data_IF_089637935274
#
_entry.id   IF_089637935274
#
_cell.length_a   1.000
_cell.length_b   1.000
_cell.length_c   1.000
_cell.angle_alpha   90.00
_cell.angle_beta   90.00
_cell.angle_gamma   90.00
#
_symmetry.space_group_name_H-M   'P 1'
#
loop_
_entity.id
_entity.type
_entity.pdbx_description
1 polymer ?
#
# COMPACT_ATOMS: atom_id res chain seq x y z
N UNK A 1 -25.46 -2.36 6.21
CA UNK A 1 -24.37 -1.78 7.40
C UNK A 1 -23.34 -0.67 7.19
N UNK A 2 -23.51 0.77 7.25
CA UNK A 2 -22.74 1.25 6.52
C UNK A 2 -21.12 1.34 7.18
N UNK A 3 -20.15 0.99 6.66
CA UNK A 3 -18.90 0.18 6.60
C UNK A 3 -18.32 1.54 6.80
N UNK A 4 -18.05 2.51 7.91
CA UNK A 4 -17.62 4.31 8.16
C UNK A 4 -16.64 3.21 8.40
N UNK A 5 -15.00 4.07 8.16
CA UNK A 5 -13.91 3.71 8.36
C UNK A 5 -13.83 3.82 9.98
N UNK A 6 -13.52 2.80 10.66
CA UNK A 6 -13.35 3.29 12.80
C UNK A 6 -12.49 4.27 12.32
N UNK A 7 -12.60 5.46 13.34
CA UNK A 7 -11.71 6.46 14.34
C UNK A 7 -10.47 5.98 14.22
N UNK A 8 -10.17 4.49 14.16
CA UNK A 8 -9.14 4.46 15.13
C UNK A 8 -8.38 3.73 13.33
N UNK A 9 -8.78 3.64 12.83
CA UNK A 9 -7.99 3.44 11.04
C UNK A 9 -7.90 4.56 9.96
N UNK A 10 -8.64 5.36 10.67
CA UNK A 10 -8.32 6.98 10.06
C UNK A 10 -7.04 7.95 10.58
N UNK A 11 -7.08 7.15 12.18
CA UNK A 11 -5.94 7.73 12.54
C UNK A 11 -4.18 7.14 12.07
N UNK A 12 -4.57 5.77 12.04
CA UNK A 12 -3.66 5.09 11.73
C UNK A 12 -2.81 5.72 10.34
N UNK A 13 -3.95 5.55 9.49
CA UNK A 13 -3.99 6.26 8.05
C UNK A 13 -3.12 7.47 8.30
N UNK A 14 -3.12 8.49 9.16
CA UNK A 14 -2.42 9.53 9.16
C UNK A 14 -1.47 9.13 9.72
N UNK A 15 -1.36 8.73 10.42
CA UNK A 15 0.25 8.24 10.80
C UNK A 15 0.96 7.68 10.05
N UNK A 16 0.11 6.39 9.06
CA UNK A 16 1.09 6.43 8.03
C UNK A 16 1.59 6.98 7.21
N UNK A 17 0.81 8.58 6.79
CA UNK A 17 0.64 9.30 5.65
C UNK A 17 2.28 10.31 6.39
N UNK A 18 2.12 10.44 7.04
CA UNK A 18 2.80 10.95 8.46
C UNK A 18 4.47 10.82 7.99
N UNK A 19 4.29 9.81 8.59
CA UNK A 19 5.61 8.22 8.47
C UNK A 19 6.07 8.13 7.54
N UNK A 20 5.06 8.01 6.40
CA UNK A 20 5.98 8.35 5.17
C UNK A 20 6.36 9.21 4.07
N UNK A 21 6.30 10.75 4.63
CA UNK A 21 6.41 12.06 4.60
C UNK A 21 7.63 12.11 5.22
N UNK A 22 8.50 11.82 6.36
CA UNK A 22 9.34 11.62 7.06
C UNK A 22 10.46 10.91 6.34
N UNK A 23 10.37 9.41 5.82
CA UNK A 23 11.07 8.89 5.23
C UNK A 23 10.73 7.62 6.29
N UNK A 24 9.90 7.49 7.38
CA UNK A 24 9.93 6.37 8.28
C UNK A 24 9.83 5.29 7.71
N UNK A 25 9.68 4.87 6.68
CA UNK A 25 9.17 3.24 6.15
C UNK A 25 8.37 1.83 6.90
N UNK A 26 9.52 1.98 8.03
CA UNK A 26 9.05 0.62 8.72
C UNK A 26 8.14 1.26 9.85
N UNK A 27 7.75 2.14 9.88
CA UNK A 27 6.61 3.85 10.82
C UNK A 27 5.56 3.36 10.31
N UNK A 28 6.17 3.90 9.03
CA UNK A 28 4.44 3.45 8.15
C UNK A 28 3.54 2.21 7.55
N UNK A 29 5.09 1.36 7.56
CA UNK A 29 4.34 0.18 7.44
C UNK A 29 3.41 -0.71 8.35
N UNK A 30 3.89 -0.22 9.75
CA UNK A 30 3.13 -0.79 11.21
C UNK A 30 1.79 0.27 11.19
N UNK A 31 2.01 1.65 10.98
CA UNK A 31 0.29 2.16 10.57
C UNK A 31 -0.55 1.65 9.77
N UNK A 32 -0.03 1.10 8.75
CA UNK A 32 -0.61 0.37 7.15
C UNK A 32 -1.68 -0.82 7.99
N UNK A 33 -0.42 -1.40 8.63
CA UNK A 33 -0.76 -2.85 9.25
C UNK A 33 -2.19 -2.63 10.18
N UNK A 34 -1.73 -1.93 11.04
CA UNK A 34 -2.87 -1.62 12.02
C UNK A 34 -4.22 -0.56 11.53
N UNK A 35 -4.03 -0.19 10.10
CA UNK A 35 -5.40 0.61 9.26
C UNK A 35 -6.10 -0.93 9.01
N UNK A 36 -5.02 -1.76 8.53
CA UNK A 36 -6.11 -3.15 7.41
C UNK A 36 -6.11 -3.87 8.58
N UNK A 37 -5.99 -3.84 10.14
CA UNK A 37 -6.71 -4.70 11.08
C UNK A 37 -8.20 -4.46 11.14
N UNK A 38 -8.05 -2.67 11.56
CA UNK A 38 -9.17 -2.12 11.76
C UNK A 38 -10.05 -2.27 11.05
N UNK A 39 -9.70 -1.45 9.34
CA UNK A 39 -10.28 -2.01 8.48
C UNK A 39 -9.90 -2.05 6.61
N UNK A 40 -9.89 -3.74 6.79
CA UNK A 40 -9.27 -4.27 5.48
C UNK A 40 -9.90 -3.82 3.92
N UNK A 41 -11.06 -3.27 4.08
CA UNK A 41 -11.35 -2.82 2.67
C UNK A 41 -10.85 -0.74 2.56
N UNK A 42 -10.14 -0.58 3.32
CA UNK A 42 -9.44 0.56 2.59
C UNK A 42 -8.39 0.39 1.48
N UNK A 43 -7.89 1.31 0.57
CA UNK A 43 -7.32 1.22 -0.36
C UNK A 43 -6.18 1.88 0.04
N UNK A 44 -5.76 2.97 0.63
CA UNK A 44 -5.08 3.91 0.51
C UNK A 44 -3.82 3.09 1.79
N UNK A 45 -3.98 2.22 2.55
CA UNK A 45 -2.74 1.08 3.40
C UNK A 45 -2.05 0.60 2.38
N UNK A 46 -2.55 -0.04 1.37
CA UNK A 46 -2.55 -0.87 0.44
C UNK A 46 -1.61 -0.26 -0.38
N UNK A 47 -1.85 0.89 -1.18
CA UNK A 47 -0.70 1.69 -1.53
C UNK A 47 0.73 2.26 -1.00
N UNK A 48 0.39 2.68 0.53
CA UNK A 48 1.24 2.53 1.23
C UNK A 48 2.40 1.73 1.07
N UNK A 49 1.67 0.26 1.84
CA UNK A 49 2.87 -0.24 1.77
C UNK A 49 3.38 -0.46 0.33
N UNK A 50 3.09 -0.78 -1.02
CA UNK A 50 3.28 -1.00 -2.17
C UNK A 50 4.36 0.06 -2.30
N UNK A 51 4.05 1.35 -1.94
CA UNK A 51 5.21 2.46 -2.08
C UNK A 51 6.73 2.15 -1.62
N UNK A 52 6.79 1.98 -0.29
CA UNK A 52 7.78 1.57 0.63
C UNK A 52 7.75 0.30 0.61
N UNK A 53 7.23 -1.11 -0.06
CA UNK A 53 8.39 -2.58 -0.33
C UNK A 53 9.18 -2.43 -1.68
N UNK A 54 9.37 -3.79 -1.89
CA UNK A 54 10.40 -4.57 -3.26
C UNK A 54 9.59 -4.28 -3.92
N UNK A 55 9.54 -4.27 -5.45
CA UNK A 55 8.83 -3.99 -6.26
C UNK A 55 8.21 -5.40 -6.55
N UNK A 56 8.16 -6.85 -6.04
CA UNK A 56 7.82 -7.81 -5.88
C UNK A 56 6.48 -7.24 -4.91
N UNK A 57 6.96 -7.39 -3.90
CA UNK A 57 5.79 -7.25 -2.73
C UNK A 57 4.66 -5.59 -3.18
N UNK A 58 5.55 -5.18 -4.18
CA UNK A 58 4.48 -4.02 -4.15
C UNK A 58 3.25 -4.25 -5.02
N UNK A 59 3.58 -5.53 -6.16
CA UNK A 59 2.67 -5.95 -6.85
C UNK A 59 1.43 -6.47 -6.19
N UNK A 60 1.78 -7.12 -5.10
CA UNK A 60 0.41 -7.93 -4.66
C UNK A 60 0.47 -6.64 -3.67
N UNK A 61 0.70 -5.82 -2.91
CA UNK A 61 -0.08 -5.00 -2.20
C UNK A 61 -1.03 -4.42 -3.24
N UNK A 62 -0.89 -4.05 -4.49
CA UNK A 62 -1.48 -3.14 -5.24
C UNK A 62 -2.29 -3.74 -6.20
N UNK A 63 -2.92 -5.31 -6.27
CA UNK A 63 -3.71 -6.37 -6.29
C UNK A 63 -4.41 -5.90 -5.64
N UNK A 64 -4.10 -5.91 -4.20
CA UNK A 64 -5.60 -5.86 -3.01
C UNK A 64 -6.28 -4.50 -3.16
N UNK A 65 -5.86 -3.32 -3.61
CA UNK A 65 -5.90 -1.76 -3.99
C UNK A 65 -7.43 -1.74 -4.73
N UNK A 66 -6.86 -2.12 -6.08
CA UNK A 66 -7.20 -2.73 -7.23
C UNK A 66 -8.52 -3.35 -6.95
N UNK A 67 -8.34 -4.53 -6.04
CA UNK A 67 -9.73 -5.18 -5.77
C UNK A 67 -10.14 -4.32 -4.85
N UNK A 68 -10.21 -3.31 -4.01
CA UNK A 68 -10.61 -2.50 -3.67
C UNK A 68 -11.73 -1.42 -3.71
N UNK A 69 -10.55 -1.07 -4.96
CA UNK A 69 -11.08 0.17 -5.86
C UNK A 69 -10.37 -0.04 -7.22
N UNK A 70 -11.13 -1.00 -8.38
CA UNK A 70 -10.77 -1.36 -9.86
C UNK A 70 -10.32 0.07 -10.21
N UNK A 71 -10.92 0.98 -10.28
CA UNK A 71 -10.98 2.39 -10.61
C UNK A 71 -9.86 3.23 -9.95
N UNK A 72 -9.10 2.81 -9.48
CA UNK A 72 -7.90 3.68 -8.69
C UNK A 72 -6.71 3.74 -9.97
N UNK A 73 -6.37 4.81 -10.51
CA UNK A 73 -5.52 5.55 -11.43
C UNK A 73 -4.69 5.27 -10.32
N UNK A 74 -4.30 5.50 -9.11
CA UNK A 74 -2.98 5.44 -8.14
C UNK A 74 -2.86 4.22 -8.59
N UNK A 75 -3.27 3.35 -8.23
CA UNK A 75 -3.12 1.85 -8.21
C UNK A 75 -2.91 0.96 -9.38
N UNK A 76 -3.47 1.66 -10.82
CA UNK A 76 -2.98 1.54 -11.93
C UNK A 76 -1.77 2.22 -12.76
N UNK A 77 -1.51 3.18 -11.93
CA UNK A 77 -0.02 3.52 -12.37
C UNK A 77 1.18 3.02 -11.46
N UNK A 78 0.77 2.70 -9.98
CA UNK A 78 1.49 1.87 -9.22
C UNK A 78 2.14 0.69 -9.62
N UNK A 79 1.20 -0.22 -10.13
CA UNK A 79 1.39 -1.61 -10.94
C UNK A 79 2.71 -1.39 -11.69
N UNK A 80 2.10 -0.32 -13.03
CA UNK A 80 3.14 -0.20 -13.82
C UNK A 80 4.08 0.09 -13.62
N UNK A 81 4.73 0.95 -12.95
CA UNK A 81 5.35 0.70 -12.14
C UNK A 81 6.30 -0.13 -11.67
N UNK A 82 5.52 -0.79 -10.54
CA UNK A 82 6.12 -2.05 -9.83
C UNK A 82 6.84 -3.02 -11.21
N UNK A 83 5.75 -3.30 -12.04
CA UNK A 83 6.10 -4.20 -13.17
C UNK A 83 7.19 -3.94 -13.85
N UNK A 84 7.33 -2.31 -14.03
CA UNK A 84 8.57 -2.21 -14.79
C UNK A 84 9.68 -1.62 -14.36
N UNK A 85 10.04 -1.80 -13.01
CA UNK A 85 10.80 -2.06 -12.16
C UNK A 85 11.28 -3.57 -12.12
N UNK A 86 10.35 -4.44 -11.56
CA UNK A 86 10.39 -5.94 -11.71
C UNK A 86 11.13 -6.64 -13.07
N UNK A 87 10.47 -6.49 -14.42
CA UNK A 87 11.20 -6.66 -15.38
C UNK A 87 13.17 -5.74 -15.47
N UNK A 88 13.24 -4.89 -15.03
CA UNK A 88 14.51 -4.46 -14.76
C UNK A 88 15.25 -4.72 -13.82
N UNK A 89 15.07 -5.55 -12.68
CA UNK A 89 15.76 -6.09 -12.00
C UNK A 89 16.14 -7.45 -12.89
N UNK A 90 17.92 -7.42 -13.43
CA UNK A 90 18.11 -8.41 -13.82
C UNK A 90 18.11 -9.76 -12.76
N UNK A 91 17.14 -10.82 -13.16
CA UNK A 91 17.68 -12.34 -12.33
C UNK A 91 18.79 -12.69 -12.29
N UNK A 92 19.28 -12.25 -10.80
CA UNK A 92 19.82 -13.29 -10.38
C UNK A 92 19.40 -14.11 -9.71
N UNK A 93 19.64 -15.10 -10.63
CA UNK A 93 19.40 -16.71 -10.24
C UNK A 93 21.48 -16.52 -10.42
N UNK A 94 21.60 -17.28 -9.15
CA UNK A 94 22.35 -18.20 -8.67
C UNK A 94 22.06 -18.98 -7.45
#
# INVERSE_FOLDING_TARGET
MSDSPSSLALKALRSAREALKQGQRMEARRWCLLALRENANLEEPWLILAAISSPQASVGYLQQALRINPQSERAMAGMQWALNRLASVPSREQ
#
